data_IF_122514716216
#
_entry.id   IF_122514716216
#
_cell.length_a   1.000
_cell.length_b   1.000
_cell.length_c   1.000
_cell.angle_alpha   90.00
_cell.angle_beta   90.00
_cell.angle_gamma   90.00
#
_symmetry.space_group_name_H-M   'P 1'
#
loop_
_entity.id
_entity.type
_entity.pdbx_description
1 polymer ?
#
# COMPACT_ATOMS: atom_id res chain seq x y z
N UNK A 1 3.73 -47.60 28.74
CA UNK A 1 3.09 -45.83 29.52
C UNK A 1 4.87 -45.34 30.10
N UNK A 2 5.05 -44.66 29.05
CA UNK A 2 4.37 -43.32 28.64
C UNK A 2 4.73 -42.67 27.22
N UNK A 3 3.35 -42.40 26.46
CA UNK A 3 3.84 -41.34 25.74
C UNK A 3 3.50 -40.27 25.97
N UNK A 4 4.43 -39.12 25.33
CA UNK A 4 4.58 -37.60 25.46
C UNK A 4 5.67 -37.59 24.04
N UNK A 5 5.45 -36.92 23.08
CA UNK A 5 4.92 -35.43 22.57
C UNK A 5 5.96 -35.48 21.45
N UNK A 6 5.45 -34.80 20.40
CA UNK A 6 6.02 -34.64 18.81
C UNK A 6 7.33 -33.38 19.49
N UNK A 7 8.51 -33.73 18.57
CA UNK A 7 9.75 -32.86 19.00
C UNK A 7 9.52 -32.21 17.59
N UNK A 8 7.97 -31.05 17.78
CA UNK A 8 8.44 -29.97 16.84
C UNK A 8 8.87 -28.68 17.31
N UNK A 9 9.91 -28.17 16.91
CA UNK A 9 10.29 -27.04 17.32
C UNK A 9 9.12 -25.96 17.54
N UNK A 10 8.15 -26.02 18.57
CA UNK A 10 7.44 -24.39 18.99
C UNK A 10 8.80 -23.55 18.82
N UNK A 11 8.19 -22.54 17.60
CA UNK A 11 8.48 -20.78 17.83
C UNK A 11 9.97 -20.68 17.41
N UNK A 12 10.64 -20.94 16.29
CA UNK A 12 11.50 -20.04 16.10
C UNK A 12 10.48 -18.22 15.80
N UNK A 13 11.06 -17.72 16.27
CA UNK A 13 10.39 -16.59 16.07
C UNK A 13 10.67 -15.97 14.38
N UNK A 14 9.61 -16.32 13.79
CA UNK A 14 9.78 -15.55 12.66
C UNK A 14 10.76 -14.36 12.29
N UNK A 15 12.07 -14.67 11.71
CA UNK A 15 13.23 -13.66 10.99
C UNK A 15 12.36 -12.57 10.86
N UNK A 16 12.21 -11.59 11.49
CA UNK A 16 12.19 -10.33 11.02
C UNK A 16 13.22 -9.71 10.46
N UNK A 17 13.99 -10.12 9.28
CA UNK A 17 15.19 -9.59 8.75
C UNK A 17 14.41 -7.72 8.32
N UNK A 18 15.38 -7.00 8.61
CA UNK A 18 14.98 -5.85 8.84
C UNK A 18 15.31 -5.38 6.58
N UNK A 19 15.15 -5.94 6.21
CA UNK A 19 14.99 -5.52 5.00
C UNK A 19 13.52 -5.02 4.51
N UNK A 20 13.34 -3.69 4.13
CA UNK A 20 12.06 -2.79 4.02
C UNK A 20 11.74 -2.97 2.66
N UNK A 21 11.09 -3.79 2.27
CA UNK A 21 10.11 -4.09 1.39
C UNK A 21 8.85 -4.11 2.10
N UNK A 22 8.10 -3.90 1.26
CA UNK A 22 6.45 -3.82 2.01
C UNK A 22 6.36 -5.07 2.01
N UNK A 23 5.65 -5.30 2.82
CA UNK A 23 5.46 -6.83 3.50
C UNK A 23 4.18 -7.07 3.30
N UNK A 24 2.97 -6.15 3.23
CA UNK A 24 2.00 -6.27 3.50
C UNK A 24 1.43 -5.04 2.39
N UNK A 25 0.00 -5.50 2.09
CA UNK A 25 -0.68 -4.42 1.64
C UNK A 25 -0.96 -3.05 2.52
N UNK A 26 -0.89 -3.21 3.65
CA UNK A 26 -1.21 -2.56 4.54
C UNK A 26 -0.66 -0.99 4.64
N UNK A 27 0.98 -1.46 4.46
CA UNK A 27 2.09 -0.93 4.08
C UNK A 27 2.54 0.04 2.86
N UNK A 28 2.57 -1.00 2.03
CA UNK A 28 2.72 -0.63 0.77
C UNK A 28 1.34 0.01 -0.02
N UNK A 29 0.59 0.75 0.61
CA UNK A 29 -1.52 1.66 0.23
C UNK A 29 -0.26 2.59 0.91
N UNK A 30 -0.56 3.01 1.96
CA UNK A 30 -0.04 4.03 2.75
C UNK A 30 1.38 4.84 1.77
N UNK A 31 2.23 4.30 1.41
CA UNK A 31 3.46 4.58 1.48
C UNK A 31 3.37 5.30 -0.09
N UNK A 32 2.24 4.50 -1.29
CA UNK A 32 2.56 4.39 -2.49
C UNK A 32 1.04 6.28 -2.91
N UNK A 33 0.60 6.01 -1.63
CA UNK A 33 -0.52 7.39 -1.35
C UNK A 33 0.31 8.47 -1.17
N UNK A 34 1.55 8.02 -0.82
CA UNK A 34 2.41 9.37 0.18
C UNK A 34 3.24 9.84 -1.19
N UNK A 35 3.40 8.90 -1.81
CA UNK A 35 4.72 8.90 -2.97
C UNK A 35 3.69 9.64 -3.99
N UNK A 36 2.26 9.54 -4.13
CA UNK A 36 1.51 10.64 -5.58
C UNK A 36 1.31 11.77 -5.04
N UNK A 37 0.95 11.63 -3.29
CA UNK A 37 0.89 13.30 -3.11
C UNK A 37 1.77 13.98 -3.03
N UNK A 38 3.17 13.61 -2.56
CA UNK A 38 4.36 14.38 -2.36
C UNK A 38 5.53 14.53 -3.64
N UNK A 39 5.21 13.17 -4.42
CA UNK A 39 6.21 13.49 -6.02
C UNK A 39 5.22 13.91 -7.10
N UNK A 40 4.60 13.12 -7.10
CA UNK A 40 3.45 12.65 -8.14
C UNK A 40 2.58 14.16 -9.27
N UNK A 41 1.65 14.54 -8.03
CA UNK A 41 1.03 15.33 -8.09
C UNK A 41 1.33 16.78 -8.06
N UNK A 42 2.27 17.45 -7.19
CA UNK A 42 2.74 18.46 -7.46
C UNK A 42 3.76 18.33 -8.85
N UNK A 43 4.13 17.43 -10.14
CA UNK A 43 5.11 17.85 -11.09
C UNK A 43 3.47 17.86 -12.04
N UNK A 44 2.58 17.04 -11.98
CA UNK A 44 1.43 17.50 -12.93
C UNK A 44 0.53 18.64 -12.43
N UNK A 45 0.76 19.59 -11.36
CA UNK A 45 -0.36 20.74 -10.86
C UNK A 45 1.21 21.76 -11.48
N UNK A 46 2.07 21.44 -11.73
CA UNK A 46 3.24 22.43 -12.33
C UNK A 46 2.77 22.94 -14.01
N UNK A 47 2.21 21.73 -14.75
CA UNK A 47 1.98 21.98 -16.21
C UNK A 47 0.68 22.07 -16.26
N UNK A 48 0.89 23.69 -17.46
CA UNK A 48 -0.32 24.08 -17.88
C UNK A 48 -1.02 22.78 -18.44
N UNK A 49 -2.20 22.09 -17.95
CA UNK A 49 -3.36 21.17 -18.82
C UNK A 49 -3.73 20.13 -17.50
N UNK A 50 -2.48 19.96 -16.67
CA UNK A 50 -2.30 18.67 -15.39
C UNK A 50 -3.53 18.80 -14.40
N UNK A 51 -4.16 19.60 -14.64
CA UNK A 51 -5.27 20.19 -13.63
C UNK A 51 -6.30 18.83 -13.70
N UNK A 52 -6.75 18.39 -14.65
CA UNK A 52 -7.50 17.18 -14.98
C UNK A 52 -7.20 15.44 -14.35
N UNK A 53 -5.59 15.41 -14.32
CA UNK A 53 -5.02 14.42 -14.32
C UNK A 53 -5.38 14.31 -12.68
N UNK A 54 -4.19 16.03 -12.43
CA UNK A 54 -4.30 15.84 -10.77
C UNK A 54 -5.38 15.86 -9.53
N UNK A 55 -6.93 15.87 -10.54
CA UNK A 55 -7.89 16.08 -10.03
C UNK A 55 -8.35 14.29 -10.13
N UNK A 56 -8.27 13.31 -10.96
CA UNK A 56 -8.37 12.03 -11.09
C UNK A 56 -7.33 11.41 -9.47
N UNK A 57 -6.37 11.78 -9.94
CA UNK A 57 -5.12 11.41 -8.72
C UNK A 57 -5.87 11.75 -7.42
N UNK A 58 -6.30 12.87 -7.27
CA UNK A 58 -7.06 13.46 -5.81
C UNK A 58 -8.25 12.02 -5.84
N UNK A 59 -8.81 11.80 -6.85
CA UNK A 59 -10.21 10.99 -6.41
C UNK A 59 -9.58 9.59 -5.97
N UNK A 60 -8.47 9.34 -6.69
CA UNK A 60 -7.75 7.61 -6.66
C UNK A 60 -7.22 8.05 -4.92
N UNK A 61 -6.92 8.83 -4.49
CA UNK A 61 -6.24 9.15 -2.78
C UNK A 61 -7.50 9.08 -1.86
N UNK A 62 -8.46 9.63 -1.96
CA UNK A 62 -9.67 9.72 -1.87
C UNK A 62 -10.29 8.58 -1.53
N UNK A 63 -10.30 7.65 -2.42
CA UNK A 63 -10.82 6.04 -2.73
C UNK A 63 -9.93 5.35 -1.72
N UNK A 64 -8.43 5.29 -1.46
CA UNK A 64 -7.70 4.41 -1.05
C UNK A 64 -7.75 4.97 0.43
N UNK A 65 -7.84 6.20 0.99
CA UNK A 65 -8.02 6.10 2.28
C UNK A 65 -9.67 5.66 2.96
N UNK A 66 -10.51 5.60 1.92
CA UNK A 66 -11.67 4.95 2.51
C UNK A 66 -11.88 3.63 2.54
N UNK A 67 -10.73 3.08 1.36
CA UNK A 67 -10.95 1.30 1.28
C UNK A 67 -10.36 0.92 2.44
N UNK A 68 -9.05 1.53 3.02
CA UNK A 68 -8.48 1.06 3.90
C UNK A 68 -9.58 1.70 5.55
N UNK A 69 -10.05 2.61 5.70
CA UNK A 69 -11.01 2.74 6.42
C UNK A 69 -12.20 1.79 6.85
N UNK A 70 -12.50 1.52 5.71
CA UNK A 70 -13.68 0.38 5.22
C UNK A 70 -13.21 -0.87 5.79
N UNK A 71 -11.53 -1.53 5.97
CA UNK A 71 -11.51 -2.68 5.63
C UNK A 71 -11.58 -3.69 4.76
N UNK A 72 -12.02 -3.09 2.98
CA UNK A 72 -12.31 -3.85 2.12
C UNK A 72 -10.58 -3.71 1.13
N UNK A 73 -10.28 -5.04 1.41
CA UNK A 73 -9.11 -5.57 0.67
C UNK A 73 -9.08 -5.14 -0.29
N UNK A 74 -10.27 -5.57 -1.49
CA UNK A 74 -10.24 -5.61 -2.77
C UNK A 74 -10.34 -4.04 -2.90
N UNK A 75 -10.82 -3.12 -3.02
CA UNK A 75 -10.90 -2.00 -3.01
C UNK A 75 -9.64 -1.61 -2.68
N UNK A 76 -8.49 -1.77 -1.52
CA UNK A 76 -7.39 -1.34 -1.35
C UNK A 76 -6.03 -1.75 -2.42
N UNK A 77 -6.47 -3.23 -2.96
CA UNK A 77 -5.97 -3.69 -3.92
C UNK A 77 -6.26 -3.01 -5.01
N UNK A 78 -7.00 -2.63 -6.01
CA UNK A 78 -7.29 -1.77 -6.95
C UNK A 78 -6.71 -0.66 -6.48
N UNK A 79 -7.15 0.10 -5.73
CA UNK A 79 -6.31 2.05 -5.52
C UNK A 79 -5.10 1.69 -5.68
N UNK A 80 -4.74 1.01 -4.84
CA UNK A 80 -3.21 0.31 -5.11
C UNK A 80 -2.57 0.15 -6.35
N UNK A 81 -3.19 -0.36 -7.32
CA UNK A 81 -2.19 -0.42 -9.07
C UNK A 81 -2.95 0.24 -9.27
N UNK A 82 -3.77 1.38 -9.21
CA UNK A 82 -4.40 2.73 -9.99
C UNK A 82 -3.29 3.62 -9.48
N UNK A 83 -3.18 3.51 -8.17
CA UNK A 83 -2.01 4.76 -7.77
C UNK A 83 -0.39 4.36 -8.17
N UNK A 84 0.21 3.35 -8.59
CA UNK A 84 1.16 2.68 -8.97
C UNK A 84 1.08 3.45 -10.65
N UNK A 85 0.06 3.00 -11.52
CA UNK A 85 0.14 3.62 -12.36
C UNK A 85 -0.04 5.07 -13.17
N UNK A 86 0.47 6.37 -12.19
CA UNK A 86 0.75 7.55 -12.50
C UNK A 86 2.24 7.43 -12.16
N UNK A 87 3.11 8.24 -12.95
CA UNK A 87 4.17 8.03 -13.71
C UNK A 87 4.30 9.35 -14.17
N UNK A 88 5.71 9.92 -14.01
CA UNK A 88 5.70 11.76 -14.32
C UNK A 88 6.93 10.99 -15.41
#
# INVERSE_FOLDING_TARGET
MASDGFPYPVDQPGNFSADDKPTSLGDALPREMARVRDEVLPEYLSIPGGILAATMMRQSLDAAARAMAEGDVVAMIRCHEDLKGYEV
#
